data_IF_479217186792
#
_entry.id   IF_479217186792
#
_cell.length_a   1.000
_cell.length_b   1.000
_cell.length_c   1.000
_cell.angle_alpha   90.00
_cell.angle_beta   90.00
_cell.angle_gamma   90.00
#
_symmetry.space_group_name_H-M   'P 1'
#
loop_
_entity.id
_entity.type
_entity.pdbx_description
1 polymer ?
#
# COMPACT_ATOMS: atom_id res chain seq x y z
N UNK A 1 -19.19 3.53 22.49
CA UNK A 1 -17.47 3.95 22.32
C UNK A 1 -17.24 4.07 20.92
N UNK A 2 -16.58 5.30 20.47
CA UNK A 2 -15.97 5.24 19.24
C UNK A 2 -14.20 4.65 19.20
N UNK A 3 -13.99 4.16 18.48
CA UNK A 3 -12.63 3.58 18.60
C UNK A 3 -12.23 4.36 17.18
N UNK A 4 -11.22 5.66 17.08
CA UNK A 4 -10.45 5.61 15.94
C UNK A 4 -9.32 5.69 16.26
N UNK A 5 -8.33 5.44 15.21
CA UNK A 5 -6.69 5.79 15.30
C UNK A 5 -6.13 6.82 14.44
N UNK A 6 -4.96 7.56 14.95
CA UNK A 6 -4.37 8.57 14.68
C UNK A 6 -2.85 7.92 13.61
N UNK A 7 -2.85 8.78 12.40
CA UNK A 7 -1.60 7.67 11.68
C UNK A 7 -0.52 8.40 12.57
N UNK A 8 -0.11 7.11 12.70
CA UNK A 8 1.54 7.52 13.29
C UNK A 8 2.45 6.64 13.12
N UNK A 9 3.65 6.58 12.89
CA UNK A 9 5.01 5.25 12.35
C UNK A 9 5.73 5.37 13.64
N UNK A 10 5.59 6.37 14.64
CA UNK A 10 6.40 6.16 15.80
C UNK A 10 6.74 4.69 16.02
N UNK A 11 8.13 4.03 16.01
CA UNK A 11 8.24 2.91 16.63
C UNK A 11 7.90 1.97 15.77
N UNK A 12 7.42 2.17 15.04
CA UNK A 12 6.80 0.98 13.96
C UNK A 12 7.49 0.78 12.73
N UNK A 13 7.26 -0.50 12.03
CA UNK A 13 8.12 -0.77 10.90
C UNK A 13 6.90 -1.30 9.67
N UNK A 14 7.08 -0.56 8.52
CA UNK A 14 6.53 -0.52 7.41
C UNK A 14 7.42 -1.00 6.23
N UNK A 15 6.38 -2.01 5.27
CA UNK A 15 6.95 -2.53 3.87
C UNK A 15 5.85 -2.23 3.17
N UNK A 16 6.77 -2.17 1.93
CA UNK A 16 6.31 -1.20 0.52
C UNK A 16 6.63 -2.65 -0.21
N UNK A 17 5.94 -2.34 -1.18
CA UNK A 17 6.19 -3.41 -2.31
C UNK A 17 4.75 -3.11 -3.03
N UNK A 18 6.27 -2.86 -4.33
CA UNK A 18 5.88 -1.90 -5.62
C UNK A 18 5.95 -2.40 -7.18
N UNK A 19 5.15 -2.25 -7.87
CA UNK A 19 5.51 -2.74 -9.05
C UNK A 19 6.41 -2.07 -10.04
N UNK A 20 7.05 -2.99 -11.13
CA UNK A 20 7.85 -1.82 -11.82
C UNK A 20 7.30 -1.88 -13.09
N UNK A 21 6.19 -2.25 -13.60
CA UNK A 21 5.36 -2.07 -14.87
C UNK A 21 4.95 -0.55 -14.58
N UNK A 22 5.13 0.33 -15.50
CA UNK A 22 4.19 1.25 -15.03
C UNK A 22 5.21 2.65 -14.23
N UNK A 23 6.63 2.11 -13.97
CA UNK A 23 7.54 2.67 -13.06
C UNK A 23 7.28 4.36 -12.85
N UNK A 24 7.68 5.04 -13.89
CA UNK A 24 7.25 6.27 -13.63
C UNK A 24 5.99 6.95 -13.07
N UNK A 25 4.44 6.30 -12.77
CA UNK A 25 3.67 6.47 -12.19
C UNK A 25 4.33 5.63 -11.04
N UNK A 26 4.19 4.70 -10.66
CA UNK A 26 4.86 3.70 -9.23
C UNK A 26 5.78 4.07 -8.48
N UNK A 27 6.88 5.00 -9.14
CA UNK A 27 8.05 5.72 -8.42
C UNK A 27 7.65 7.09 -7.87
N UNK A 28 6.53 7.68 -8.55
CA UNK A 28 6.11 8.72 -7.64
C UNK A 28 4.83 7.98 -6.61
N UNK A 29 3.97 7.31 -6.68
CA UNK A 29 3.27 6.87 -6.21
C UNK A 29 4.03 6.19 -4.35
N UNK A 30 5.45 5.33 -4.72
CA UNK A 30 6.56 5.27 -3.64
C UNK A 30 6.85 6.71 -2.93
N UNK A 31 7.46 7.58 -3.81
CA UNK A 31 7.77 9.09 -3.11
C UNK A 31 6.77 9.33 -2.10
N UNK A 32 5.35 8.72 -2.48
CA UNK A 32 4.29 9.51 -1.79
C UNK A 32 3.82 8.77 -0.53
N UNK A 33 4.14 7.74 -0.44
CA UNK A 33 4.03 6.65 0.72
C UNK A 33 4.82 6.93 1.75
N UNK A 34 6.56 7.12 0.85
CA UNK A 34 7.62 7.37 2.07
C UNK A 34 7.51 8.60 2.68
N UNK A 35 7.14 9.55 2.06
CA UNK A 35 7.24 11.03 2.45
C UNK A 35 5.66 11.12 3.64
N UNK A 36 4.79 10.34 3.37
CA UNK A 36 3.88 10.32 4.31
C UNK A 36 4.18 9.59 5.73
N UNK A 37 4.71 8.54 5.81
CA UNK A 37 4.90 7.77 6.34
C UNK A 37 6.52 8.48 7.29
N UNK A 38 7.31 9.13 6.79
CA UNK A 38 8.32 10.04 7.18
C UNK A 38 7.78 11.13 8.10
N UNK A 39 6.72 11.53 7.52
CA UNK A 39 6.26 12.90 7.84
C UNK A 39 5.03 12.55 9.29
N UNK A 40 4.58 11.92 9.51
CA UNK A 40 4.15 11.33 10.51
C UNK A 40 4.84 10.35 11.41
N UNK A 41 6.20 10.48 11.39
CA UNK A 41 7.12 10.33 12.43
C UNK A 41 8.01 8.63 12.73
N UNK A 42 8.25 8.56 11.29
CA UNK A 42 8.65 7.55 10.79
C UNK A 42 10.39 7.38 10.35
N UNK A 43 11.69 6.70 10.36
CA UNK A 43 12.39 6.82 10.15
C UNK A 43 12.75 5.85 8.92
N UNK A 44 13.45 6.24 8.11
CA UNK A 44 13.96 5.69 6.20
C UNK A 44 14.38 3.85 7.12
N UNK A 45 14.74 4.26 7.73
CA UNK A 45 15.40 3.13 8.09
C UNK A 45 14.20 1.76 9.01
N UNK A 46 13.23 2.27 8.85
CA UNK A 46 12.10 1.52 9.86
C UNK A 46 11.15 1.15 8.07
N UNK A 47 11.60 1.25 7.12
CA UNK A 47 10.68 1.18 5.96
C UNK A 47 11.65 0.40 5.04
N UNK A 48 11.18 -0.28 4.72
CA UNK A 48 11.95 -2.19 3.54
C UNK A 48 10.89 -1.43 2.40
N UNK A 49 11.79 -1.56 1.02
CA UNK A 49 10.75 -1.41 -0.23
C UNK A 49 11.31 -3.05 -1.32
N UNK A 50 9.92 -3.93 -1.57
CA UNK A 50 10.63 -4.26 -2.34
C UNK A 50 9.48 -4.31 -3.36
N UNK A 51 10.49 -4.30 -4.53
CA UNK A 51 10.29 -4.38 -6.10
C UNK A 51 9.47 -5.09 -6.48
N UNK A 52 8.62 -5.56 -7.52
CA UNK A 52 7.94 -6.60 -7.84
C UNK A 52 7.77 -6.66 -9.44
N UNK A 53 7.69 -6.92 -10.48
CA UNK A 53 7.73 -6.87 -11.97
C UNK A 53 6.39 -6.17 -12.11
N UNK A 54 5.30 -6.18 -11.44
CA UNK A 54 4.14 -6.30 -12.14
C UNK A 54 3.33 -5.91 -11.06
N UNK A 55 2.01 -5.58 -11.35
CA UNK A 55 0.82 -5.68 -10.08
C UNK A 55 0.20 -7.43 -10.32
N UNK A 56 -0.10 -8.16 -11.18
CA UNK A 56 0.27 -10.09 -10.75
C UNK A 56 1.00 -10.31 -9.45
N UNK A 57 2.09 -9.90 -9.48
CA UNK A 57 3.06 -10.44 -8.32
C UNK A 57 3.15 -9.73 -6.88
N UNK A 58 2.08 -8.36 -6.96
CA UNK A 58 2.06 -7.85 -5.65
C UNK A 58 1.78 -9.03 -4.76
N UNK A 59 0.11 -9.34 -4.86
CA UNK A 59 0.47 -10.56 -3.60
C UNK A 59 1.46 -11.44 -3.17
N UNK A 60 1.66 -11.67 -4.06
CA UNK A 60 2.86 -12.59 -3.68
C UNK A 60 4.06 -12.62 -2.98
N UNK A 61 4.54 -10.69 -3.11
CA UNK A 61 5.45 -9.84 -2.82
C UNK A 61 4.92 -9.60 -1.45
N UNK A 62 3.48 -9.42 -1.06
CA UNK A 62 3.21 -9.07 0.36
C UNK A 62 3.12 -10.39 0.94
N UNK A 63 2.37 -11.37 0.48
CA UNK A 63 2.48 -12.62 1.65
C UNK A 63 4.06 -12.93 2.16
N UNK A 64 5.14 -12.97 1.32
CA UNK A 64 6.55 -13.02 1.74
C UNK A 64 6.73 -12.16 2.55
N UNK A 65 6.41 -11.28 2.82
CA UNK A 65 6.55 -9.70 3.61
C UNK A 65 6.33 -9.69 4.86
N UNK A 66 5.18 -10.60 4.66
CA UNK A 66 3.94 -10.93 6.01
C UNK A 66 4.45 -12.18 6.77
N UNK A 67 4.90 -12.86 5.96
CA UNK A 67 5.47 -14.41 6.50
C UNK A 67 6.75 -13.89 7.37
N UNK A 68 7.47 -13.15 7.27
CA UNK A 68 8.71 -12.67 8.31
C UNK A 68 8.23 -12.25 9.56
N UNK A 69 6.90 -11.43 9.57
CA UNK A 69 6.40 -11.42 10.83
C UNK A 69 7.34 -9.90 11.68
N UNK A 70 7.98 -9.37 10.32
CA UNK A 70 8.86 -8.12 10.79
C UNK A 70 8.11 -6.66 10.93
N UNK A 71 6.93 -6.84 10.05
CA UNK A 71 6.05 -5.56 9.45
C UNK A 71 4.80 -5.48 10.53
N UNK A 72 4.68 -4.03 10.68
CA UNK A 72 3.21 -3.85 11.53
C UNK A 72 2.41 -3.89 10.25
N UNK A 73 2.55 -3.10 9.44
CA UNK A 73 1.88 -3.01 8.23
C UNK A 73 2.83 -3.26 6.76
N UNK A 74 2.20 -3.47 5.38
CA UNK A 74 2.25 -3.20 4.27
C UNK A 74 1.81 -2.49 3.23
N UNK A 75 2.11 -1.91 2.30
CA UNK A 75 1.59 -0.75 1.50
C UNK A 75 2.15 -1.31 0.46
N UNK A 76 0.78 -1.57 -0.97
CA UNK A 76 0.89 -2.29 -1.89
C UNK A 76 1.09 -1.12 -3.14
N UNK A 77 1.75 -1.02 -3.90
CA UNK A 77 1.56 0.17 -4.89
C UNK A 77 1.92 -0.37 -6.31
N UNK A 78 0.98 -0.06 -6.85
CA UNK A 78 0.91 -0.30 -8.88
C UNK A 78 0.35 0.27 -9.43
N UNK A 79 0.42 0.58 -10.78
CA UNK A 79 -0.98 0.61 -11.49
C UNK A 79 -0.54 0.21 -12.98
N UNK A 80 -2.12 -0.13 -13.32
CA UNK A 80 -2.73 -1.04 -14.01
C UNK A 80 -3.35 0.27 -14.91
N UNK A 81 -2.78 0.26 -16.96
CA UNK A 81 -3.73 0.99 -17.10
C UNK A 81 -4.54 0.09 -18.28
N UNK A 82 -5.79 0.75 -18.68
CA UNK A 82 -7.07 -0.07 -19.41
C UNK A 82 -5.67 -0.10 -20.89
N UNK A 83 -5.83 -1.28 -21.44
CA UNK A 83 -4.91 -1.79 -22.74
C UNK A 83 -6.51 -2.30 -23.74
N UNK A 84 -6.19 -2.42 -24.89
CA UNK A 84 -7.12 -2.76 -25.95
C UNK A 84 -7.99 -4.40 -25.80
N UNK A 85 -7.04 -5.12 -24.64
CA UNK A 85 -7.68 -5.84 -24.07
C UNK A 85 -7.99 -6.30 -23.10
N UNK A 86 -9.14 -7.24 -22.72
CA UNK A 86 -9.34 -7.33 -21.10
C UNK A 86 -8.07 -8.05 -20.29
N UNK A 87 -7.10 -7.74 -20.81
CA UNK A 87 -6.16 -7.94 -19.37
C UNK A 87 -6.34 -7.18 -18.45
N UNK A 88 -6.36 -6.03 -18.45
CA UNK A 88 -6.73 -5.01 -17.65
C UNK A 88 -7.59 -6.19 -16.25
N UNK A 89 -8.87 -6.10 -16.75
CA UNK A 89 -9.70 -6.65 -15.64
C UNK A 89 -8.81 -7.94 -14.68
N UNK A 90 -8.12 -9.12 -15.35
CA UNK A 90 -7.76 -10.03 -15.00
C UNK A 90 -6.30 -9.77 -13.68
N UNK A 91 -5.36 -8.91 -14.77
CA UNK A 91 -4.44 -8.56 -13.50
C UNK A 91 -5.19 -7.02 -12.23
N UNK A 92 -5.78 -6.58 -12.48
CA UNK A 92 -6.39 -5.58 -11.91
C UNK A 92 -7.34 -6.38 -10.60
N UNK A 93 -8.37 -7.22 -11.12
CA UNK A 93 -9.13 -8.13 -10.24
C UNK A 93 -8.15 -9.00 -9.37
N UNK A 94 -7.51 -9.94 -10.03
CA UNK A 94 -6.49 -10.96 -9.17
C UNK A 94 -5.70 -10.01 -8.01
N UNK A 95 -4.96 -8.74 -8.51
CA UNK A 95 -4.27 -8.30 -7.86
C UNK A 95 -4.99 -7.72 -6.49
N UNK A 96 -5.90 -7.04 -6.57
CA UNK A 96 -6.82 -6.75 -5.65
C UNK A 96 -7.08 -7.74 -4.67
N UNK A 97 -7.96 -8.79 -5.30
CA UNK A 97 -8.25 -9.92 -4.11
C UNK A 97 -7.38 -10.42 -3.74
N UNK A 98 -6.23 -10.82 -3.99
CA UNK A 98 -4.77 -11.02 -3.64
C UNK A 98 -4.92 -10.56 -2.67
N UNK A 99 -4.71 -9.01 -2.49
CA UNK A 99 -3.74 -8.18 -1.43
C UNK A 99 -4.80 -8.25 -0.32
N UNK A 100 -5.96 -8.20 -0.87
CA UNK A 100 -6.69 -8.06 0.53
C UNK A 100 -7.10 -9.69 1.06
N UNK A 101 -6.95 -10.78 0.64
CA UNK A 101 -6.87 -12.10 1.36
C UNK A 101 -5.90 -12.34 1.56
N UNK A 102 -4.48 -11.67 1.67
CA UNK A 102 -3.37 -11.53 2.40
C UNK A 102 -4.08 -10.68 3.83
N UNK A 103 -4.18 -9.67 3.60
CA UNK A 103 -4.41 -8.90 5.08
C UNK A 103 -5.22 -9.47 5.67
N UNK A 104 -6.48 -10.39 5.23
CA UNK A 104 -7.17 -11.60 6.37
C UNK A 104 -7.19 -12.36 6.59
N UNK A 105 -5.41 -13.22 6.13
CA UNK A 105 -5.07 -14.57 6.99
C UNK A 105 -4.04 -14.36 7.87
N UNK A 106 -3.25 -12.54 7.51
CA UNK A 106 -1.86 -12.58 8.35
C UNK A 106 -2.75 -11.58 9.18
N UNK A 107 -4.37 -10.86 9.47
CA UNK A 107 -4.29 -9.82 10.48
C UNK A 107 -3.23 -8.72 10.01
N UNK A 108 -3.08 -8.44 9.06
CA UNK A 108 -2.07 -7.29 9.08
C UNK A 108 -2.51 -6.04 8.60
N UNK A 109 -2.91 -5.04 8.12
CA UNK A 109 -3.19 -4.07 7.55
C UNK A 109 -2.43 -3.92 6.13
N UNK A 110 -2.95 -4.07 4.79
CA UNK A 110 -2.16 -3.36 3.72
C UNK A 110 -3.41 -2.34 2.97
N UNK A 111 -2.56 -1.37 2.88
CA UNK A 111 -2.46 -0.35 2.31
C UNK A 111 -2.66 -0.86 0.57
N UNK A 112 -3.74 -0.31 -0.05
CA UNK A 112 -4.20 -0.46 -1.55
C UNK A 112 -3.64 0.95 -2.35
N UNK A 113 -3.17 0.74 -3.08
CA UNK A 113 -2.14 1.95 -3.77
C UNK A 113 -2.18 1.63 -5.27
N UNK A 114 -2.76 0.64 -5.49
CA UNK A 114 -2.76 0.09 -6.93
C UNK A 114 -4.10 1.09 -7.87
N UNK A 115 -3.36 1.82 -8.37
CA UNK A 115 -3.94 2.75 -9.30
C UNK A 115 -4.62 1.54 -10.21
N UNK A 116 -5.99 2.12 -10.33
CA UNK A 116 -6.51 0.91 -12.15
C UNK A 116 -7.54 1.68 -12.70
N UNK A 117 -6.77 2.19 -13.94
CA UNK A 117 -7.28 3.75 -14.46
C UNK A 117 -7.59 3.41 -15.85
N UNK A 118 -7.85 4.34 -16.68
CA UNK A 118 -8.45 4.43 -18.03
C UNK A 118 -6.98 4.25 -18.98
N UNK A 119 -6.30 5.54 -18.51
CA UNK A 119 -5.60 5.89 -19.32
C UNK A 119 -4.37 6.70 -18.83
N UNK A 120 -3.39 6.72 -18.91
CA UNK A 120 -1.66 7.44 -18.22
C UNK A 120 -2.04 8.48 -17.97
N UNK A 121 -2.87 9.36 -17.93
CA UNK A 121 -3.21 10.65 -17.29
C UNK A 121 -4.35 10.31 -16.54
N UNK A 122 -4.80 9.51 -16.20
CA UNK A 122 -5.83 9.34 -14.50
C UNK A 122 -4.94 8.65 -13.77
N UNK A 123 -3.70 7.68 -13.98
CA UNK A 123 -2.57 7.11 -13.40
C UNK A 123 -1.58 8.90 -12.86
N UNK A 124 -1.32 9.82 -13.63
CA UNK A 124 -0.41 10.56 -13.37
C UNK A 124 -0.81 11.58 -12.21
N UNK A 125 -2.73 11.75 -12.61
CA UNK A 125 -3.28 13.04 -12.00
C UNK A 125 -3.53 12.42 -10.37
N UNK A 126 -2.90 11.28 -10.22
CA UNK A 126 -3.11 10.16 -8.94
C UNK A 126 -1.69 9.53 -8.21
N UNK A 127 -0.82 9.91 -9.30
CA UNK A 127 0.75 10.34 -8.43
C UNK A 127 1.19 10.98 -8.42
N UNK A 128 0.59 12.16 -7.47
CA UNK A 128 1.44 13.23 -7.28
C UNK A 128 0.59 14.69 -8.67
N UNK A 129 -0.60 14.40 -9.10
CA UNK A 129 -1.10 15.25 -9.70
C UNK A 129 -2.04 15.83 -9.21
N UNK A 130 -3.29 16.46 -10.34
CA UNK A 130 -4.56 17.54 -9.98
C UNK A 130 -5.32 16.61 -9.07
N UNK A 131 -5.14 14.89 -8.55
CA UNK A 131 -6.28 14.19 -7.97
C UNK A 131 -5.08 13.48 -6.67
N UNK A 132 -3.97 14.35 -5.88
CA UNK A 132 -3.39 14.14 -5.22
C UNK A 132 -2.38 12.64 -5.40
N UNK A 133 -2.18 12.18 -4.72
CA UNK A 133 -1.24 10.67 -4.66
C UNK A 133 -2.04 10.12 -3.62
N UNK A 134 -1.92 8.55 -4.39
CA UNK A 134 -2.56 7.50 -3.91
C UNK A 134 -1.53 6.46 -3.10
N UNK A 135 -0.17 6.75 -3.33
CA UNK A 135 0.68 6.86 -2.17
C UNK A 135 0.82 6.56 -0.87
N UNK A 136 0.68 7.92 -0.48
CA UNK A 136 -0.03 9.07 0.27
C UNK A 136 -0.96 8.62 1.18
N UNK A 137 -1.99 8.31 0.39
CA UNK A 137 -3.61 7.86 1.04
C UNK A 137 -3.10 6.56 1.60
N UNK A 138 -2.73 5.60 0.83
CA UNK A 138 -2.75 4.40 1.59
C UNK A 138 -1.75 4.02 2.45
N UNK A 139 -0.58 4.91 2.53
CA UNK A 139 0.26 4.78 3.84
C UNK A 139 -0.50 5.62 5.05
N UNK A 140 -1.11 6.85 4.77
CA UNK A 140 -1.34 6.90 5.98
C UNK A 140 -3.21 6.20 6.37
N UNK A 141 -3.61 5.62 5.48
CA UNK A 141 -4.93 4.37 6.04
C UNK A 141 -4.07 3.39 6.70
N UNK A 142 -3.23 3.08 6.31
CA UNK A 142 -2.44 1.85 6.87
C UNK A 142 -1.82 2.19 8.74
N UNK A 143 -1.71 3.49 8.67
CA UNK A 143 -1.35 4.08 9.69
C UNK A 143 -2.11 4.16 10.87
N UNK A 144 -3.65 4.51 10.07
CA UNK A 144 -4.48 4.76 11.25
C UNK A 144 -5.32 3.28 11.52
N UNK A 145 -5.34 2.18 10.75
CA UNK A 145 -5.66 1.08 11.25
C UNK A 145 -5.00 0.25 12.32
N UNK A 146 -3.33 0.16 11.87
CA UNK A 146 -2.36 -0.08 13.23
C UNK A 146 -2.83 0.48 14.22
N UNK A 147 -2.94 1.77 14.47
CA UNK A 147 -3.42 2.80 15.39
C UNK A 147 -4.57 2.21 16.50
N UNK A 148 -5.51 1.90 15.29
CA UNK A 148 -6.88 1.62 15.53
C UNK A 148 -6.63 0.12 16.09
N UNK A 149 -6.25 -0.62 15.66
CA UNK A 149 -5.80 -2.08 16.25
C UNK A 149 -5.08 -2.47 17.68
N UNK A 150 -4.35 -1.52 17.67
CA UNK A 150 -3.53 -1.30 19.20
C UNK A 150 -4.75 -0.85 20.08
N UNK A 151 -5.30 0.46 20.06
CA UNK A 151 -6.44 0.55 20.96
C UNK A 151 -7.00 -0.40 20.86
N UNK A 152 -7.39 -0.87 20.24
CA UNK A 152 -8.65 -2.06 20.55
C UNK A 152 -7.83 -3.68 21.29
N UNK A 153 -6.69 -3.59 21.27
CA UNK A 153 -6.30 -4.71 22.04
C UNK A 153 -5.68 -3.85 23.33
N UNK A 154 -5.08 -3.09 23.47
CA UNK A 154 -5.24 -2.27 24.97
C UNK A 154 -6.32 -2.54 25.97
N UNK A 155 -7.65 -2.45 25.14
CA UNK A 155 -9.14 -2.08 26.15
C UNK A 155 -9.25 -3.78 26.26
N UNK A 156 -8.71 -4.98 25.58
CA UNK A 156 -8.81 -5.92 26.34
C UNK A 156 -8.18 -6.04 27.42
N UNK A 157 -6.90 -6.07 27.58
CA UNK A 157 -5.85 -6.29 27.94
C UNK A 157 -6.19 -5.20 29.25
#
# INVERSE_FOLDING_TARGET
>A
MDFTGAPDMTNRHVAIVVSRFNESVTMRLLEGAIDALERHGGKRADIDVMWVPGAWELPAGARALLATERYDAIIALGAVIRGETPHFEFVAGEASRGLAQAGADFDVPIGFGLLTTDTLEQADARAGGAHGNKGWDAALAVLEMVALFERLRARES
#
